data_IF_424542947023
#
_entry.id   IF_424542947023
#
_cell.length_a   1.000
_cell.length_b   1.000
_cell.length_c   1.000
_cell.angle_alpha   90.00
_cell.angle_beta   90.00
_cell.angle_gamma   90.00
#
_symmetry.space_group_name_H-M   'P 1'
#
loop_
_entity.id
_entity.type
_entity.pdbx_description
1 polymer ?
#
# COMPACT_ATOMS: atom_id res chain seq x y z
N UNK A 1 -30.42 43.14 2.13
CA UNK A 1 -30.14 42.37 3.56
C UNK A 1 -29.43 40.96 3.17
N UNK A 2 -28.65 40.90 3.54
CA UNK A 2 -28.04 39.64 2.85
C UNK A 2 -28.40 38.26 3.40
N UNK A 3 -28.83 37.50 3.08
CA UNK A 3 -28.56 36.34 3.33
C UNK A 3 -28.03 35.32 3.98
N UNK A 4 -27.21 34.94 5.48
CA UNK A 4 -26.39 34.42 5.60
C UNK A 4 -27.05 32.89 6.24
N UNK A 5 -27.16 32.37 5.07
CA UNK A 5 -27.58 31.05 5.10
C UNK A 5 -26.17 30.09 5.52
N UNK A 6 -25.63 30.05 6.35
CA UNK A 6 -24.63 29.13 7.11
C UNK A 6 -24.90 27.72 6.93
N UNK A 7 -25.01 27.19 5.83
CA UNK A 7 -25.14 25.93 6.02
C UNK A 7 -24.66 25.11 7.42
N UNK A 8 -25.12 24.74 8.35
CA UNK A 8 -24.49 24.52 9.46
C UNK A 8 -24.18 22.29 9.26
N UNK A 9 -23.44 22.09 8.71
CA UNK A 9 -23.10 20.33 8.06
C UNK A 9 -23.21 19.93 9.36
N UNK A 10 -24.36 19.21 9.31
CA UNK A 10 -24.59 18.25 10.18
C UNK A 10 -23.71 16.52 10.58
N UNK A 11 -23.45 15.89 11.39
CA UNK A 11 -22.46 15.58 11.92
C UNK A 11 -22.95 14.11 11.05
N UNK A 12 -23.87 13.85 10.73
CA UNK A 12 -24.11 12.45 9.46
C UNK A 12 -23.90 12.95 8.39
N UNK A 13 -23.89 13.72 7.82
CA UNK A 13 -23.61 14.42 6.22
C UNK A 13 -22.13 14.38 6.61
N UNK A 14 -21.14 14.67 7.17
CA UNK A 14 -19.96 15.03 7.43
C UNK A 14 -19.25 13.18 7.28
N UNK A 15 -20.24 12.34 8.22
CA UNK A 15 -19.76 11.14 7.84
C UNK A 15 -19.80 10.35 6.70
N UNK A 16 -21.08 10.47 5.98
CA UNK A 16 -21.13 9.73 4.86
C UNK A 16 -20.37 10.47 3.95
N UNK A 17 -19.49 11.82 3.73
CA UNK A 17 -18.70 12.27 2.51
C UNK A 17 -17.40 11.77 2.96
N UNK A 18 -17.53 11.88 4.37
CA UNK A 18 -15.59 11.02 5.01
C UNK A 18 -15.61 9.50 4.28
N UNK A 19 -17.00 8.55 4.39
CA UNK A 19 -16.56 7.38 4.41
C UNK A 19 -17.08 7.12 2.67
N UNK A 20 -17.91 8.28 1.94
CA UNK A 20 -17.56 7.94 0.50
C UNK A 20 -16.17 8.34 -0.22
N UNK A 21 -15.89 9.67 0.44
CA UNK A 21 -14.42 9.58 -0.51
C UNK A 21 -13.21 8.43 0.10
N UNK A 22 -13.12 7.65 1.65
CA UNK A 22 -12.13 6.69 1.46
C UNK A 22 -12.97 5.68 0.66
N UNK A 23 -14.09 5.42 0.17
CA UNK A 23 -14.48 4.51 -0.46
C UNK A 23 -14.00 4.50 -2.27
N UNK A 24 -14.13 5.72 -2.53
CA UNK A 24 -13.32 6.82 -3.76
C UNK A 24 -12.07 6.35 -3.83
N UNK A 25 -11.42 6.71 -3.28
CA UNK A 25 -9.39 6.28 -2.97
C UNK A 25 -9.24 5.32 -2.85
N UNK A 26 -10.35 4.15 -2.08
CA UNK A 26 -9.95 2.48 -2.30
C UNK A 26 -10.25 2.35 -3.45
N UNK A 27 -11.06 2.66 -3.92
CA UNK A 27 -11.27 1.82 -5.41
C UNK A 27 -10.76 2.79 -6.72
N UNK A 28 -10.00 4.35 -6.94
CA UNK A 28 -8.86 4.42 -7.51
C UNK A 28 -7.93 3.74 -7.25
N UNK A 29 -7.20 3.55 -6.13
CA UNK A 29 -5.49 3.37 -5.87
C UNK A 29 -5.61 1.68 -6.06
N UNK A 30 -7.04 1.24 -6.15
CA UNK A 30 -6.53 -0.48 -5.74
C UNK A 30 -6.68 -0.84 -7.65
N UNK A 31 -7.18 -0.19 -8.21
CA UNK A 31 -6.82 -0.09 -9.73
C UNK A 31 -5.39 0.40 -10.49
N UNK A 32 -5.25 1.17 -9.81
CA UNK A 32 -3.54 1.73 -10.04
C UNK A 32 -3.14 1.08 -9.72
N UNK A 33 -2.76 0.54 -8.45
CA UNK A 33 -1.77 -0.62 -7.96
C UNK A 33 -1.64 -2.32 -8.60
N UNK A 34 -2.69 -2.61 -9.47
CA UNK A 34 -3.09 -3.52 -9.91
C UNK A 34 -3.23 -3.91 -11.51
N UNK A 35 -3.05 -2.81 -12.32
CA UNK A 35 -3.63 -2.66 -13.73
C UNK A 35 -2.89 -1.83 -14.06
N UNK A 36 -1.43 -0.28 -13.66
CA UNK A 36 -1.09 0.61 -13.77
C UNK A 36 0.18 0.27 -13.34
N UNK A 37 1.46 0.65 -13.92
CA UNK A 37 2.45 0.25 -13.55
C UNK A 37 3.12 2.22 -13.42
N UNK A 38 2.81 2.81 -12.12
CA UNK A 38 3.50 3.94 -12.02
C UNK A 38 4.62 4.01 -11.51
N UNK A 39 5.63 3.14 -11.81
CA UNK A 39 7.02 3.16 -11.51
C UNK A 39 7.63 2.61 -12.76
N UNK A 40 8.50 3.80 -13.04
CA UNK A 40 10.23 3.45 -14.22
C UNK A 40 11.05 2.62 -13.92
N UNK A 41 11.93 2.47 -14.93
CA UNK A 41 13.18 1.20 -14.84
C UNK A 41 14.17 2.07 -13.56
N UNK A 42 14.04 2.93 -13.18
CA UNK A 42 15.08 3.88 -12.06
C UNK A 42 14.62 3.78 -10.36
N UNK A 43 12.89 3.02 -10.65
CA UNK A 43 12.33 2.99 -9.48
C UNK A 43 11.86 4.04 -9.27
N UNK A 44 11.20 5.10 -9.91
CA UNK A 44 10.86 6.75 -9.84
C UNK A 44 9.22 6.57 -9.65
N UNK A 45 8.83 7.10 -8.99
CA UNK A 45 7.40 7.25 -9.43
C UNK A 45 7.20 8.60 -10.73
N UNK A 46 6.21 7.76 -11.45
CA UNK A 46 6.60 8.52 -12.57
C UNK A 46 4.51 9.36 -12.98
N UNK A 47 4.66 10.19 -13.52
CA UNK A 47 2.90 10.69 -14.06
C UNK A 47 2.45 9.86 -14.38
N UNK A 48 0.90 9.74 -14.34
CA UNK A 48 0.17 9.03 -14.97
C UNK A 48 -0.07 9.27 -15.95
N UNK A 49 -0.20 8.76 -16.86
CA UNK A 49 -0.44 9.35 -18.52
C UNK A 49 -2.02 9.57 -18.43
N UNK A 50 -2.11 10.33 -19.47
CA UNK A 50 -3.86 10.57 -20.00
C UNK A 50 -4.33 8.98 -20.48
N UNK A 51 -4.25 8.18 -21.21
CA UNK A 51 -4.43 7.45 -21.48
C UNK A 51 -5.01 6.26 -20.57
N UNK A 52 -3.35 6.29 -19.23
CA UNK A 52 -4.02 5.73 -17.91
C UNK A 52 -5.01 6.28 -16.97
N UNK A 53 -4.97 7.65 -16.92
CA UNK A 53 -6.53 8.45 -16.09
C UNK A 53 -7.53 7.81 -16.86
N UNK A 54 -8.00 7.76 -18.61
CA UNK A 54 -9.13 7.56 -19.34
C UNK A 54 -10.01 5.85 -18.90
N UNK A 55 -8.50 5.57 -18.52
CA UNK A 55 -8.61 4.04 -17.81
C UNK A 55 -9.21 3.75 -16.89
N UNK A 56 -8.42 4.75 -15.43
CA UNK A 56 -8.93 4.71 -14.62
C UNK A 56 -10.66 4.76 -14.42
N UNK A 57 -10.70 6.18 -15.10
CA UNK A 57 -12.13 7.09 -15.41
C UNK A 57 -12.89 6.08 -15.90
N UNK A 58 -12.59 4.80 -16.80
CA UNK A 58 -13.89 4.21 -17.49
C UNK A 58 -14.22 3.21 -16.06
N UNK A 59 -13.06 2.53 -15.76
CA UNK A 59 -13.42 1.61 -14.63
C UNK A 59 -14.14 1.95 -13.32
N UNK A 60 -13.88 3.28 -13.20
CA UNK A 60 -14.22 3.97 -11.63
C UNK A 60 -15.66 4.74 -12.09
N UNK A 61 -15.48 4.98 -13.19
CA UNK A 61 -16.77 5.78 -13.47
C UNK A 61 -16.79 7.25 -12.40
N UNK A 62 -15.49 7.59 -12.45
CA UNK A 62 -15.06 9.13 -11.81
C UNK A 62 -14.39 9.91 -12.97
N UNK A 63 -14.46 11.14 -12.41
CA UNK A 63 -13.97 12.10 -13.34
C UNK A 63 -12.81 12.16 -13.46
N UNK A 64 -12.22 12.65 -14.77
CA UNK A 64 -10.78 12.48 -14.40
C UNK A 64 -9.89 13.70 -13.20
N UNK A 65 -10.70 15.21 -13.33
CA UNK A 65 -10.70 16.02 -11.96
C UNK A 65 -10.38 15.08 -10.67
N UNK A 66 -11.11 14.44 -10.42
CA UNK A 66 -11.29 13.86 -9.10
C UNK A 66 -10.56 12.97 -9.22
N UNK A 67 -9.74 11.98 -9.86
CA UNK A 67 -9.22 10.78 -9.80
C UNK A 67 -7.52 11.55 -10.12
N UNK A 68 -7.07 12.65 -10.63
CA UNK A 68 -6.14 13.38 -10.41
C UNK A 68 -5.63 14.00 -9.24
N UNK A 69 -6.48 14.60 -8.43
CA UNK A 69 -6.37 15.11 -7.53
C UNK A 69 -6.18 13.98 -6.84
N UNK A 70 -6.75 13.41 -6.64
CA UNK A 70 -6.69 11.51 -5.52
C UNK A 70 -5.26 11.04 -5.60
N UNK A 71 -4.48 10.92 -7.37
CA UNK A 71 -3.48 10.00 -7.47
C UNK A 71 -2.59 11.06 -7.03
N UNK A 72 -2.43 12.63 -7.08
CA UNK A 72 -1.67 13.44 -6.83
C UNK A 72 -1.18 13.51 -5.12
N UNK A 73 -2.82 13.27 -4.05
CA UNK A 73 -2.57 13.53 -3.00
C UNK A 73 -1.65 12.01 -2.43
N UNK A 74 -2.13 11.08 -3.57
CA UNK A 74 -0.93 9.61 -3.09
C UNK A 74 -0.12 9.94 -3.74
N UNK A 75 0.84 10.44 -4.24
CA UNK A 75 2.13 10.62 -4.94
C UNK A 75 2.72 11.28 -4.22
N UNK A 76 2.29 12.52 -3.86
CA UNK A 76 3.00 13.50 -2.79
C UNK A 76 3.39 12.71 -1.37
N UNK A 77 2.28 11.71 -1.10
CA UNK A 77 2.29 11.16 0.31
C UNK A 77 3.42 10.16 0.23
N UNK A 78 3.23 8.94 -1.04
CA UNK A 78 4.65 8.03 -1.49
C UNK A 78 5.82 8.27 -1.40
N UNK A 79 6.29 10.16 -1.70
CA UNK A 79 7.53 10.26 -2.11
C UNK A 79 7.64 10.92 -0.46
N UNK A 80 7.06 11.32 -0.21
CA UNK A 80 7.24 11.84 1.90
C UNK A 80 7.55 10.39 2.04
N UNK A 81 6.98 9.43 1.87
CA UNK A 81 7.55 8.37 2.53
C UNK A 81 8.70 8.02 2.19
N UNK A 82 9.33 7.77 1.22
CA UNK A 82 10.34 7.16 0.58
C UNK A 82 11.58 8.20 1.13
N UNK A 83 11.34 9.52 1.32
CA UNK A 83 12.25 10.43 1.66
C UNK A 83 12.77 10.66 2.86
N UNK A 84 11.46 9.98 4.48
CA UNK A 84 11.34 9.76 5.53
C UNK A 84 12.27 8.05 5.68
N UNK A 85 11.97 6.83 4.79
CA UNK A 85 12.50 6.12 4.61
C UNK A 85 14.37 5.80 4.68
N UNK A 86 14.95 7.19 3.58
CA UNK A 86 15.97 7.14 3.32
C UNK A 86 16.60 7.89 3.92
N UNK A 87 15.82 9.18 4.79
CA UNK A 87 16.73 10.23 5.72
C UNK A 87 16.58 9.15 7.25
N UNK A 88 15.75 8.63 7.80
CA UNK A 88 16.09 8.04 8.84
C UNK A 88 15.88 6.66 9.05
N UNK A 89 16.87 5.64 8.46
CA UNK A 89 16.76 4.26 8.61
C UNK A 89 16.76 4.00 9.76
N UNK A 90 15.58 3.12 9.36
CA UNK A 90 14.82 2.88 10.84
C UNK A 90 16.14 1.37 11.28
N UNK A 91 16.33 2.18 12.64
CA UNK A 91 17.34 1.20 12.85
C UNK A 91 16.80 -0.57 13.25
N UNK A 92 17.46 -1.62 13.46
CA UNK A 92 16.82 -2.95 13.52
C UNK A 92 17.10 -2.66 15.14
N UNK A 93 16.09 -3.43 15.60
CA UNK A 93 15.54 -3.51 16.85
C UNK A 93 15.93 -5.34 17.25
N UNK A 94 16.87 -5.46 18.40
CA UNK A 94 17.17 -6.99 19.23
C UNK A 94 15.61 -7.11 19.48
N UNK A 95 14.61 -6.79 20.05
CA UNK A 95 13.65 -6.87 20.80
C UNK A 95 12.46 -7.24 19.35
N UNK A 96 12.54 -8.16 19.61
CA UNK A 96 11.43 -8.33 18.01
C UNK A 96 9.62 -8.46 18.43
N UNK A 97 9.26 -7.79 20.03
CA UNK A 97 8.27 -7.29 19.76
C UNK A 97 8.20 -6.26 19.74
N UNK A 98 9.01 -5.25 20.13
CA UNK A 98 9.58 -3.88 19.53
C UNK A 98 9.08 -4.09 18.00
N UNK A 99 10.14 -4.77 17.50
CA UNK A 99 10.05 -5.06 15.72
C UNK A 99 8.60 -5.20 15.13
N UNK A 100 7.78 -6.18 15.80
CA UNK A 100 6.86 -6.34 14.96
C UNK A 100 5.37 -5.36 15.41
N UNK A 101 5.88 -4.52 16.44
CA UNK A 101 4.54 -3.47 16.80
C UNK A 101 5.46 -2.08 16.11
N UNK A 102 6.15 -2.21 15.61
CA UNK A 102 6.75 -0.94 14.79
C UNK A 102 6.42 -1.28 13.15
N UNK A 103 6.68 -2.34 12.77
CA UNK A 103 6.22 -2.63 11.83
C UNK A 103 5.23 -2.67 11.31
N UNK A 104 3.88 -3.58 12.37
CA UNK A 104 2.82 -3.17 12.38
C UNK A 104 2.06 -1.15 12.72
N UNK A 105 3.22 -0.88 13.10
CA UNK A 105 2.45 1.10 12.94
C UNK A 105 2.56 1.29 11.21
N UNK A 106 3.95 0.94 11.18
CA UNK A 106 3.87 1.05 9.25
C UNK A 106 3.31 0.74 8.69
N UNK A 107 2.85 -0.67 8.72
CA UNK A 107 1.92 -1.13 7.56
C UNK A 107 0.18 -0.09 7.87
N UNK A 108 -0.14 0.25 8.90
CA UNK A 108 -1.00 1.12 8.95
C UNK A 108 -0.89 1.88 8.17
N UNK A 109 0.40 3.07 8.16
CA UNK A 109 0.46 4.24 7.68
C UNK A 109 0.28 4.15 6.30
N UNK A 110 1.32 2.91 6.16
CA UNK A 110 0.47 3.09 4.60
C UNK A 110 -0.53 2.50 3.83
N UNK A 111 -1.73 1.31 4.82
CA UNK A 111 -3.36 1.50 4.33
C UNK A 111 -3.30 2.64 4.63
N UNK A 112 -3.62 3.56 5.54
CA UNK A 112 -4.04 4.55 5.42
C UNK A 112 -3.65 5.67 3.97
N UNK A 113 -2.40 5.41 3.89
CA UNK A 113 -1.97 6.25 2.65
C UNK A 113 -2.39 5.64 1.13
N UNK A 114 -2.67 4.34 1.10
CA UNK A 114 -3.52 3.44 0.32
C UNK A 114 -3.68 2.32 0.49
N UNK A 115 -5.55 1.84 0.48
CA UNK A 115 -6.10 1.13 1.14
C UNK A 115 -5.97 -0.45 0.38
N UNK A 116 -5.00 -0.61 -0.85
CA UNK A 116 -5.09 -1.63 -1.24
C UNK A 116 -4.75 -3.20 -0.77
N UNK A 117 -4.94 -3.59 0.41
CA UNK A 117 -4.73 -4.73 0.85
C UNK A 117 -5.66 -4.80 2.06
N UNK A 118 -5.94 -5.57 3.08
CA UNK A 118 -6.85 -5.89 4.55
C UNK A 118 -5.57 -5.55 5.11
N UNK A 119 -6.19 -4.61 6.09
CA UNK A 119 -5.12 -4.49 7.14
C UNK A 119 -5.32 -5.47 8.04
N UNK A 120 -6.16 -5.81 8.90
CA UNK A 120 -6.62 -6.95 9.24
C UNK A 120 -5.95 -8.23 9.01
N UNK A 121 -6.40 -8.77 8.20
CA UNK A 121 -5.20 -9.92 7.65
C UNK A 121 -4.08 -9.78 7.53
N UNK A 122 -3.48 -8.56 7.00
CA UNK A 122 -2.05 -7.98 7.00
C UNK A 122 -1.16 -8.07 8.73
N UNK A 123 -1.84 -8.00 9.70
CA UNK A 123 -1.68 -7.98 10.65
C UNK A 123 -1.44 -9.46 11.76
N UNK A 124 -2.02 -10.27 11.09
CA UNK A 124 -2.13 -11.96 11.15
C UNK A 124 -0.72 -12.37 10.41
N UNK A 125 -0.97 -12.30 9.31
CA UNK A 125 0.33 -12.17 8.48
C UNK A 125 1.67 -12.06 8.66
N UNK A 126 1.90 -10.55 9.02
CA UNK A 126 2.79 -10.22 10.14
C UNK A 126 3.77 -11.11 11.26
N UNK A 127 2.37 -11.27 12.02
CA UNK A 127 2.75 -12.81 13.10
C UNK A 127 3.22 -13.57 12.34
N UNK A 128 2.50 -14.38 11.52
CA UNK A 128 3.15 -15.56 11.28
C UNK A 128 4.49 -15.32 10.27
N UNK A 129 4.71 -14.24 9.73
CA UNK A 129 6.16 -13.62 9.06
C UNK A 129 6.85 -13.62 9.90
N UNK A 130 6.98 -12.78 11.22
CA UNK A 130 8.08 -12.98 12.20
C UNK A 130 8.27 -14.40 12.79
N UNK A 131 7.22 -15.35 13.31
CA UNK A 131 7.87 -16.84 13.41
C UNK A 131 8.12 -17.08 12.18
N UNK A 132 8.25 -16.91 11.27
CA UNK A 132 9.14 -17.54 10.03
C UNK A 132 10.67 -16.82 10.01
N UNK A 133 10.35 -15.66 9.90
CA UNK A 133 11.79 -14.70 10.06
C UNK A 133 12.88 -15.56 11.18
N UNK A 134 12.12 -16.14 12.65
CA UNK A 134 12.66 -16.59 13.20
C UNK A 134 13.11 -17.80 13.18
N UNK A 135 12.82 -18.61 12.51
CA UNK A 135 13.02 -20.20 12.14
C UNK A 135 14.07 -20.28 11.29
N UNK A 136 14.42 -18.74 10.39
CA UNK A 136 15.20 -19.05 9.38
C UNK A 136 16.59 -18.35 9.35
N UNK A 137 16.55 -17.69 10.91
CA UNK A 137 17.67 -16.63 11.46
C UNK A 137 17.75 -15.63 10.66
N UNK A 138 16.64 -15.16 9.95
CA UNK A 138 16.90 -14.12 8.61
C UNK A 138 15.75 -13.10 8.75
N UNK A 139 16.41 -11.57 9.17
CA UNK A 139 15.71 -10.11 9.46
C UNK A 139 15.85 -9.47 8.37
N UNK A 140 15.45 -9.37 7.61
CA UNK A 140 15.45 -8.15 6.39
C UNK A 140 15.12 -6.94 6.79
N UNK A 141 15.23 -6.07 6.04
CA UNK A 141 14.81 -4.48 6.87
C UNK A 141 13.64 -4.42 6.92
N UNK A 142 12.68 -3.29 7.28
CA UNK A 142 11.24 -2.76 7.68
C UNK A 142 10.30 -2.47 6.56
N UNK A 143 11.54 -2.20 5.86
CA UNK A 143 10.88 -1.54 4.20
C UNK A 143 9.88 -3.09 3.38
N UNK A 144 11.76 -4.31 3.98
CA UNK A 144 11.25 -5.77 3.33
C UNK A 144 10.43 -6.53 3.66
N UNK A 145 9.93 -5.98 4.66
CA UNK A 145 8.65 -6.85 6.44
C UNK A 145 7.19 -6.50 5.70
N UNK A 146 7.88 -4.92 5.29
CA UNK A 146 6.44 -4.40 5.29
C UNK A 146 5.62 -4.94 3.65
N UNK A 147 6.73 -5.34 2.56
CA UNK A 147 6.48 -5.73 1.52
C UNK A 147 6.11 -6.83 1.06
N UNK A 148 6.67 -7.76 2.37
CA UNK A 148 6.71 -9.47 2.19
C UNK A 148 5.15 -9.72 2.67
N UNK A 149 4.73 -8.58 3.82
CA UNK A 149 3.15 -8.43 4.32
C UNK A 149 2.06 -8.51 3.50
N UNK A 150 2.49 -7.30 2.76
CA UNK A 150 1.25 -7.06 1.75
C UNK A 150 1.47 -7.95 0.86
N UNK A 151 2.57 -8.46 0.12
CA UNK A 151 2.28 -9.07 -0.86
C UNK A 151 1.69 -11.17 -0.04
N UNK A 152 1.95 -11.38 0.80
CA UNK A 152 1.30 -12.29 1.17
C UNK A 152 -0.32 -12.24 1.54
N UNK A 153 0.00 -11.06 2.27
CA UNK A 153 -2.19 -10.46 2.15
C UNK A 153 -2.88 -10.89 1.22
N UNK A 154 -2.02 -9.92 0.12
CA UNK A 154 -3.05 -9.71 -1.26
C UNK A 154 -2.84 -10.93 -2.27
N UNK A 155 -1.88 -11.89 -2.21
CA UNK A 155 -1.82 -13.43 -2.85
C UNK A 155 -2.75 -14.12 -2.10
N UNK A 156 -2.86 -13.69 -1.24
CA UNK A 156 -3.38 -15.25 0.15
C UNK A 156 -5.18 -14.77 -0.10
N UNK A 157 -5.68 -13.49 -0.56
CA UNK A 157 -7.05 -12.98 -0.93
C UNK A 157 -7.97 -13.83 -1.80
N UNK A 158 -8.13 -14.39 -1.49
CA UNK A 158 -9.20 -15.36 -2.01
C UNK A 158 -10.68 -14.33 -2.40
N UNK A 159 -10.64 -13.18 -1.66
CA UNK A 159 -11.44 -12.17 -2.80
C UNK A 159 -11.52 -11.66 -3.98
N UNK A 160 -9.76 -11.71 -4.07
CA UNK A 160 -8.98 -11.29 -5.51
C UNK A 160 -9.62 -12.08 -6.49
N UNK A 161 -10.44 -12.03 -7.36
CA UNK A 161 -10.69 -13.12 -7.92
C UNK A 161 -9.72 -13.30 -9.52
N UNK A 162 -8.85 -14.48 -9.34
CA UNK A 162 -8.35 -14.83 -10.74
C UNK A 162 -7.08 -13.79 -11.03
N UNK A 163 -6.03 -13.74 -10.60
CA UNK A 163 -4.93 -12.98 -10.89
C UNK A 163 -5.09 -11.58 -10.94
N UNK A 164 -5.62 -10.88 -10.84
CA UNK A 164 -5.14 -9.36 -10.19
C UNK A 164 -4.57 -8.91 -9.35
N UNK A 165 -3.65 -9.42 -8.83
CA UNK A 165 -2.76 -9.08 -7.71
C UNK A 165 -2.16 -8.17 -7.92
N UNK A 166 -1.38 -7.70 -7.10
CA UNK A 166 -0.70 -6.06 -6.93
C UNK A 166 0.23 -6.13 -7.58
N UNK A 167 0.61 -5.35 -8.79
CA UNK A 167 1.98 -5.50 -9.46
C UNK A 167 3.10 -5.23 -8.41
N UNK A 168 4.20 -6.04 -8.32
CA UNK A 168 5.12 -6.26 -7.27
C UNK A 168 6.38 -5.11 -7.38
N UNK A 169 6.21 -4.11 -8.57
CA UNK A 169 7.05 -3.43 -8.64
C UNK A 169 6.72 -2.11 -8.13
N UNK A 170 5.24 -2.36 -8.28
CA UNK A 170 4.31 -0.72 -7.74
C UNK A 170 4.54 -0.84 -6.05
N UNK A 171 4.45 -2.07 -5.66
CA UNK A 171 4.19 -2.58 -4.06
C UNK A 171 5.93 -2.30 -3.61
N UNK A 172 6.80 -2.62 -4.54
CA UNK A 172 8.34 -2.52 -3.79
C UNK A 172 8.65 -1.16 -3.71
N UNK A 173 8.22 -0.15 -4.83
CA UNK A 173 8.19 1.52 -4.75
C UNK A 173 7.70 1.85 -3.80
N UNK A 174 6.26 1.45 -3.36
CA UNK A 174 5.83 2.00 -2.57
C UNK A 174 5.83 1.68 -1.11
N UNK A 175 6.75 0.75 -0.86
CA UNK A 175 7.33 0.13 0.29
C UNK A 175 8.82 0.81 0.63
N UNK A 176 9.32 1.26 -0.35
CA UNK A 176 10.80 1.42 -0.18
C UNK A 176 11.85 0.36 -0.50
N UNK A 177 11.28 -0.72 -0.87
CA UNK A 177 11.69 -2.19 -1.13
C UNK A 177 12.84 -2.39 -2.65
N UNK A 178 14.37 -2.27 -2.25
CA UNK A 178 14.63 -2.90 -3.71
C UNK A 178 14.02 -4.48 -4.10
N UNK A 179 14.08 -4.50 -5.05
CA UNK A 179 13.87 -6.16 -6.24
C UNK A 179 14.70 -6.87 -5.42
N UNK A 180 16.14 -7.13 -5.31
CA UNK A 180 17.00 -8.00 -4.39
C UNK A 180 17.11 -8.33 -3.21
N UNK A 181 16.09 -7.47 -2.47
CA UNK A 181 15.93 -7.69 -1.29
C UNK A 181 14.94 -8.36 -0.95
N UNK A 182 13.68 -7.96 -1.56
CA UNK A 182 12.54 -8.19 -1.64
C UNK A 182 12.89 -9.98 -2.22
N UNK A 183 13.00 -10.39 -3.62
CA UNK A 183 13.76 -11.72 -3.75
C UNK A 183 14.24 -12.54 -2.81
N UNK A 184 15.49 -12.08 -2.39
CA UNK A 184 16.45 -12.91 -1.58
C UNK A 184 15.31 -13.02 -0.59
N UNK A 185 14.69 -12.18 0.17
CA UNK A 185 13.91 -12.63 1.30
C UNK A 185 12.78 -13.62 1.25
N UNK A 186 12.35 -13.18 -0.13
CA UNK A 186 11.26 -14.40 -0.42
C UNK A 186 11.81 -15.94 -0.57
N UNK A 187 13.33 -15.91 -1.17
CA UNK A 187 13.45 -16.82 -1.25
C UNK A 187 14.09 -17.61 -0.33
N UNK A 188 14.88 -17.27 0.89
CA UNK A 188 15.26 -17.64 1.89
C UNK A 188 13.80 -18.24 2.88
N UNK A 189 12.76 -17.05 2.85
CA UNK A 189 11.76 -17.86 3.54
C UNK A 189 10.94 -18.36 3.06
N UNK A 190 11.08 -19.63 1.54
CA UNK A 190 10.87 -20.14 0.63
C UNK A 190 9.02 -19.69 0.57
N UNK A 191 8.77 -18.62 0.10
CA UNK A 191 7.49 -17.72 -0.14
C UNK A 191 7.57 -17.45 -1.56
N UNK A 192 6.75 -18.74 -2.01
CA UNK A 192 6.00 -18.78 -3.66
C UNK A 192 5.64 -17.46 -3.99
N UNK A 193 5.42 -17.68 -5.32
CA UNK A 193 4.91 -16.41 -6.29
C UNK A 193 3.35 -16.05 -6.18
N UNK A 194 2.46 -17.47 -4.97
CA UNK A 194 1.56 -17.87 -4.98
C UNK A 194 1.37 -16.89 -3.45
N UNK A 195 2.43 -16.58 -2.93
CA UNK A 195 2.40 -16.15 -1.22
C UNK A 195 2.10 -17.18 -0.22
N UNK A 196 2.54 -18.35 -1.01
CA UNK A 196 2.50 -19.97 0.33
C UNK A 196 3.70 -19.96 1.07
N UNK A 197 4.27 -20.45 1.93
CA UNK A 197 5.48 -20.96 2.17
C UNK A 197 5.43 -22.57 1.58
N UNK A 198 6.98 -23.02 1.34
CA UNK A 198 6.84 -23.93 0.91
C UNK A 198 7.45 -25.15 2.05
#
# INVERSE_FOLDING_TARGET
>A
MADMSQGVITPLKQKEEVANYQNTKKMVLNYLFRHICFVDEQNKIKEVTKKELERISTHTKLSNLTITTLLNQFFEKARNFKIFFASKPITWEYNKAKLEKKVRIYLHKLYRTAPIFSYSRAKANLRILHALLEQKNHWPHITTQMALVIFITDRNNLKNNRGHYIIQKNLRAFCDCSAYAFHRARNILRINTKGQNY
#
